data_IF_428720362949
#
_entry.id   IF_428720362949
#
_cell.length_a   1.000
_cell.length_b   1.000
_cell.length_c   1.000
_cell.angle_alpha   90.00
_cell.angle_beta   90.00
_cell.angle_gamma   90.00
#
_symmetry.space_group_name_H-M   'P 1'
#
loop_
_entity.id
_entity.type
_entity.pdbx_description
1 polymer ?
#
# COMPACT_ATOMS: atom_id res chain seq x y z
N UNK A 1 -30.53 -23.03 19.27
CA UNK A 1 -30.60 -21.11 18.67
C UNK A 1 -29.04 -21.10 18.87
N UNK A 2 -29.04 -21.53 17.36
CA UNK A 2 -27.47 -21.22 17.25
C UNK A 2 -27.10 -19.64 16.71
N UNK A 3 -26.29 -18.90 17.76
CA UNK A 3 -26.53 -17.55 17.44
C UNK A 3 -25.87 -17.08 16.44
N UNK A 4 -26.09 -16.39 15.66
CA UNK A 4 -25.22 -16.14 14.35
C UNK A 4 -23.76 -15.19 15.07
N UNK A 5 -22.79 -15.59 15.19
CA UNK A 5 -21.37 -14.91 14.93
C UNK A 5 -21.63 -13.96 14.03
N UNK A 6 -21.88 -12.88 14.14
CA UNK A 6 -21.90 -12.01 12.67
C UNK A 6 -19.84 -12.64 12.60
N UNK A 7 -19.67 -12.34 11.38
CA UNK A 7 -18.26 -12.59 11.14
C UNK A 7 -18.10 -11.40 11.18
N UNK A 8 -16.89 -10.22 12.13
CA UNK A 8 -16.40 -9.30 11.69
C UNK A 8 -16.03 -9.24 10.63
N UNK A 9 -16.66 -8.91 9.66
CA UNK A 9 -15.66 -8.92 8.41
C UNK A 9 -14.35 -8.17 8.46
N UNK A 10 -13.23 -8.76 7.56
CA UNK A 10 -12.13 -8.50 8.19
C UNK A 10 -11.84 -6.77 7.36
N UNK A 11 -10.73 -6.44 7.70
CA UNK A 11 -10.12 -5.35 7.05
C UNK A 11 -9.13 -5.80 5.77
N UNK A 12 -9.59 -5.37 4.73
CA UNK A 12 -8.34 -5.25 3.53
C UNK A 12 -7.51 -3.79 3.17
N UNK A 13 -6.22 -3.26 3.38
CA UNK A 13 -5.55 -2.43 3.44
C UNK A 13 -4.81 -2.52 1.89
N UNK A 14 -4.99 -2.36 0.82
CA UNK A 14 -4.37 -2.75 -0.05
C UNK A 14 -3.74 -1.60 -0.68
N UNK A 15 -2.12 -1.46 -0.79
CA UNK A 15 -1.43 -0.19 -0.97
C UNK A 15 -0.27 -0.79 -2.05
N UNK A 16 -0.16 0.58 -3.07
CA UNK A 16 0.75 0.82 -3.48
C UNK A 16 2.23 1.61 -3.16
N UNK A 17 3.36 1.06 -3.89
CA UNK A 17 4.63 1.98 -2.91
C UNK A 17 5.31 3.38 -3.60
N UNK A 18 5.14 3.24 -4.79
CA UNK A 18 5.38 4.38 -5.38
C UNK A 18 4.36 5.33 -5.25
N UNK A 19 4.66 7.11 -5.34
CA UNK A 19 3.42 7.89 -5.13
C UNK A 19 2.59 7.66 -4.06
N UNK A 20 3.08 7.02 -3.03
CA UNK A 20 1.61 6.07 -1.71
C UNK A 20 3.13 6.43 -0.80
N UNK A 21 4.09 5.19 -0.56
CA UNK A 21 5.02 5.58 0.58
C UNK A 21 6.08 5.90 0.34
N UNK A 22 6.52 6.06 -0.86
CA UNK A 22 7.64 6.14 -2.10
C UNK A 22 7.24 7.61 -2.20
N UNK A 23 7.89 9.15 -2.04
CA UNK A 23 7.68 9.60 -2.36
C UNK A 23 8.42 10.68 -3.06
N UNK A 24 8.41 12.18 -3.50
CA UNK A 24 9.42 12.73 -3.70
C UNK A 24 10.25 13.29 -2.54
N UNK A 25 11.24 13.81 -2.66
CA UNK A 25 12.41 14.33 -2.23
C UNK A 25 11.67 15.72 -1.23
N UNK A 26 11.17 16.72 -2.06
CA UNK A 26 10.99 17.49 -1.94
C UNK A 26 9.17 17.91 -1.44
N UNK A 27 8.77 17.73 -0.39
CA UNK A 27 7.35 18.68 -0.23
C UNK A 27 6.25 19.12 -0.98
N UNK A 28 5.36 18.68 -1.54
CA UNK A 28 4.37 19.25 -2.44
C UNK A 28 3.76 20.81 -2.06
N UNK A 29 3.88 20.91 -0.65
CA UNK A 29 2.95 22.04 0.23
C UNK A 29 1.09 21.43 0.06
N UNK A 30 1.38 20.30 0.02
CA UNK A 30 -0.51 19.34 0.39
C UNK A 30 -0.73 19.49 1.44
N UNK A 31 -1.99 19.93 2.44
CA UNK A 31 -2.15 20.02 3.50
C UNK A 31 -1.93 18.92 4.29
N UNK A 32 -1.34 18.67 5.61
CA UNK A 32 -1.38 17.60 6.25
C UNK A 32 -0.31 16.14 5.56
N UNK A 33 0.60 17.04 4.81
CA UNK A 33 1.38 15.92 4.21
C UNK A 33 2.68 15.55 5.40
N UNK A 34 3.33 14.33 5.42
CA UNK A 34 4.76 14.43 6.03
C UNK A 34 5.65 15.39 5.52
N UNK A 35 6.24 16.08 6.64
CA UNK A 35 7.58 16.65 6.22
C UNK A 35 8.36 16.10 6.57
N UNK A 36 8.68 14.68 7.19
CA UNK A 36 9.99 14.47 7.94
C UNK A 36 10.72 13.43 7.24
N UNK A 37 10.68 13.40 5.73
CA UNK A 37 11.34 13.10 4.77
C UNK A 37 12.63 12.10 4.52
N UNK A 38 13.45 11.15 4.57
CA UNK A 38 14.19 10.84 4.61
C UNK A 38 14.78 9.66 3.13
N UNK A 39 15.64 10.07 2.67
CA UNK A 39 16.28 8.91 2.00
C UNK A 39 16.78 7.48 2.63
N UNK A 40 15.97 6.55 2.05
CA UNK A 40 16.82 5.17 2.44
C UNK A 40 16.90 4.22 1.05
N UNK A 41 17.73 3.85 1.32
CA UNK A 41 18.40 2.84 0.34
C UNK A 41 17.66 1.46 0.25
N UNK A 42 16.84 1.01 -0.17
CA UNK A 42 16.01 0.19 -0.49
C UNK A 42 17.12 -1.25 -1.34
N UNK A 43 17.14 -2.15 -0.62
CA UNK A 43 17.84 -3.54 -1.73
C UNK A 43 16.63 -4.19 -2.46
N UNK A 44 16.82 -4.18 -3.76
CA UNK A 44 16.03 -5.15 -4.55
C UNK A 44 16.44 -6.51 -4.59
N UNK A 45 15.62 -7.83 -4.08
CA UNK A 45 15.92 -9.00 -4.21
C UNK A 45 16.23 -9.83 -5.01
N UNK A 46 17.72 -10.57 -5.27
CA UNK A 46 17.41 -10.88 -7.43
C UNK A 46 17.86 -9.99 -8.10
N UNK A 47 17.47 -8.91 -8.09
CA UNK A 47 18.57 -8.07 -8.79
C UNK A 47 19.49 -7.92 -9.01
N UNK A 48 20.69 -8.32 -9.84
CA UNK A 48 21.46 -7.59 -10.05
C UNK A 48 21.98 -6.67 -11.58
N UNK A 49 22.78 -6.03 -11.24
CA UNK A 49 23.01 -4.89 -12.53
C UNK A 49 24.05 -5.59 -13.53
N UNK A 50 24.19 -5.19 -14.37
CA UNK A 50 25.49 -5.70 -15.78
C UNK A 50 26.48 -6.34 -15.37
N UNK A 51 27.07 -5.98 -14.16
CA UNK A 51 28.35 -6.14 -13.16
C UNK A 51 28.20 -7.09 -12.09
N UNK A 52 26.68 -7.71 -11.89
CA UNK A 52 26.56 -8.51 -11.12
C UNK A 52 26.09 -8.49 -9.86
N UNK A 53 26.19 -6.85 -9.41
CA UNK A 53 25.65 -6.22 -8.13
C UNK A 53 24.44 -6.50 -8.20
N UNK A 54 24.04 -6.06 -6.51
CA UNK A 54 22.83 -6.47 -5.77
C UNK A 54 22.57 -4.65 -6.34
N UNK A 55 21.54 -4.72 -6.95
CA UNK A 55 20.27 -3.45 -7.37
C UNK A 55 20.14 -2.72 -5.71
N UNK A 56 20.12 -1.19 -5.61
CA UNK A 56 19.73 -0.44 -4.64
C UNK A 56 19.14 0.58 -5.19
N UNK A 57 17.67 0.94 -5.08
CA UNK A 57 16.64 1.56 -5.10
C UNK A 57 17.38 3.01 -4.25
N UNK A 58 17.26 4.12 -4.49
CA UNK A 58 17.13 5.34 -3.51
C UNK A 58 15.74 5.36 -3.38
N UNK A 59 14.66 5.41 -2.22
CA UNK A 59 13.81 6.01 -2.37
C UNK A 59 13.20 7.32 -0.91
N UNK A 60 12.48 7.68 -1.04
CA UNK A 60 12.43 8.72 -0.12
C UNK A 60 10.82 8.37 1.08
N UNK A 61 10.65 8.56 2.00
CA UNK A 61 9.98 7.77 2.98
C UNK A 61 9.55 9.22 4.36
N UNK A 62 8.61 8.98 4.59
CA UNK A 62 8.68 9.43 5.92
C UNK A 62 7.87 8.61 6.94
N UNK A 63 9.21 9.03 8.32
CA UNK A 63 8.96 8.14 9.04
C UNK A 63 7.39 7.79 10.13
N UNK A 64 7.00 8.98 9.99
CA UNK A 64 5.94 9.61 10.76
C UNK A 64 4.55 8.75 10.12
N UNK A 65 4.64 8.88 8.50
CA UNK A 65 3.59 8.40 7.74
C UNK A 65 4.14 6.91 7.65
N UNK A 66 5.03 6.17 8.07
CA UNK A 66 5.04 4.69 8.07
C UNK A 66 4.56 4.19 9.67
N UNK A 67 4.62 5.49 10.09
CA UNK A 67 4.36 4.84 11.61
C UNK A 67 2.45 4.68 12.00
N UNK A 68 2.00 5.93 11.07
CA UNK A 68 0.54 6.03 11.01
C UNK A 68 0.29 4.87 9.89
N UNK A 69 0.31 4.65 9.48
CA UNK A 69 0.26 3.16 8.09
C UNK A 69 0.33 1.82 8.85
N UNK A 70 1.66 1.73 10.23
CA UNK A 70 1.43 0.60 10.90
C UNK A 70 0.48 0.61 11.60
N UNK A 71 -0.40 1.89 12.15
CA UNK A 71 -1.18 1.57 13.30
C UNK A 71 -2.86 1.22 12.59
N UNK A 72 -2.97 1.70 11.09
CA UNK A 72 -4.27 0.85 10.59
C UNK A 72 -3.86 -0.70 10.19
N UNK A 73 -2.15 -0.59 9.96
CA UNK A 73 -2.43 -2.44 10.17
C UNK A 73 -2.65 -2.86 11.02
N UNK A 74 -2.41 -2.66 11.93
CA UNK A 74 -2.15 -3.25 13.46
C UNK A 74 -3.76 -3.23 13.81
N UNK A 75 -4.60 -2.84 13.14
CA UNK A 75 -6.49 -2.48 13.53
C UNK A 75 -6.79 -3.78 13.27
N UNK A 76 -7.45 -4.39 14.26
CA UNK A 76 -7.98 -5.80 14.54
C UNK A 76 -8.59 -6.01 13.20
N UNK A 77 -8.36 -7.34 12.43
CA UNK A 77 -8.62 -7.85 11.31
C UNK A 77 -8.07 -7.23 10.04
N UNK A 78 -7.43 -6.21 10.34
CA UNK A 78 -6.64 -5.63 9.43
C UNK A 78 -5.88 -6.39 8.55
N UNK A 79 -5.50 -6.75 7.49
CA UNK A 79 -4.47 -7.27 6.42
C UNK A 79 -3.80 -6.23 5.61
N UNK A 80 -2.77 -6.36 5.48
CA UNK A 80 -1.67 -5.97 4.12
C UNK A 80 -2.26 -6.54 3.11
N UNK A 81 -1.89 -5.55 1.82
CA UNK A 81 -2.28 -5.87 0.65
C UNK A 81 -1.27 -5.49 -0.52
N UNK A 82 -0.12 -5.53 -1.19
CA UNK A 82 0.72 -5.10 -1.31
C UNK A 82 0.40 -4.97 -3.29
N UNK A 83 0.04 -4.11 -3.62
CA UNK A 83 0.15 -3.81 -4.93
C UNK A 83 0.67 -3.01 -5.75
N UNK A 84 2.06 -3.69 -6.21
CA UNK A 84 2.92 -2.41 -6.59
C UNK A 84 3.61 -3.19 -7.72
N UNK A 85 4.09 -2.38 -8.27
CA UNK A 85 5.01 -2.71 -9.64
C UNK A 85 6.70 -2.94 -9.30
N UNK A 86 6.94 -3.30 -8.15
CA UNK A 86 7.87 -3.75 -7.17
C UNK A 86 8.09 -5.46 -7.20
N UNK A 87 6.57 -5.96 -7.51
CA UNK A 87 6.35 -6.92 -7.95
C UNK A 87 6.89 -8.23 -6.45
N UNK A 88 7.77 -9.08 -6.78
CA UNK A 88 8.84 -10.06 -5.94
C UNK A 88 9.11 -9.07 -4.97
N UNK A 89 9.64 -7.76 -4.91
CA UNK A 89 10.40 -7.18 -4.07
C UNK A 89 10.14 -5.96 -3.00
N UNK A 90 8.28 -6.41 -4.11
CA UNK A 90 7.45 -5.06 -2.58
C UNK A 90 7.17 -5.22 -1.38
N UNK A 91 7.54 -6.56 -0.98
CA UNK A 91 7.55 -7.00 0.47
C UNK A 91 8.90 -6.77 1.37
N UNK A 92 10.13 -6.99 0.90
CA UNK A 92 11.19 -6.30 0.71
C UNK A 92 11.08 -5.41 1.19
N UNK A 93 10.63 -4.41 0.18
CA UNK A 93 10.99 -2.86 0.20
C UNK A 93 10.28 -2.05 1.07
N UNK A 94 8.94 -2.72 1.92
CA UNK A 94 8.36 -2.35 2.18
C UNK A 94 9.06 -2.54 3.98
N UNK A 95 9.25 -3.85 3.72
CA UNK A 95 10.59 -3.90 5.67
C UNK A 95 11.33 -3.49 5.50
N UNK A 96 11.82 -2.90 4.32
CA UNK A 96 13.14 -2.10 5.13
C UNK A 96 13.06 -0.65 5.25
N UNK A 97 11.87 -0.19 4.75
CA UNK A 97 11.54 1.21 5.23
C UNK A 97 10.53 0.73 7.02
N UNK A 98 10.19 -0.06 7.04
CA UNK A 98 10.03 0.19 8.63
C UNK A 98 8.42 -0.32 8.40
N UNK A 99 7.93 -0.62 7.56
CA UNK A 99 6.52 -1.23 7.43
C UNK A 99 6.23 -2.28 8.07
N UNK A 100 5.13 -2.74 9.13
CA UNK A 100 4.94 -4.04 9.58
C UNK A 100 4.84 -5.20 8.78
N UNK A 101 4.92 -6.37 8.67
CA UNK A 101 4.66 -7.19 7.36
C UNK A 101 4.74 -8.32 8.56
N UNK A 102 4.38 -8.44 9.27
CA UNK A 102 3.94 -9.32 10.49
C UNK A 102 2.22 -9.91 10.00
N UNK A 103 2.53 -11.31 9.90
CA UNK A 103 1.54 -11.96 9.65
C UNK A 103 0.87 -12.67 7.93
N UNK A 104 0.16 -12.15 7.26
CA UNK A 104 -0.55 -13.00 6.46
C UNK A 104 -0.34 -11.32 5.14
N UNK A 105 0.57 -10.75 4.94
CA UNK A 105 0.78 -10.37 3.52
C UNK A 105 0.32 -10.77 2.42
N UNK A 106 0.01 -10.59 2.05
CA UNK A 106 -0.45 -10.70 0.09
C UNK A 106 0.27 -9.78 -0.48
N UNK A 107 0.88 -10.47 -1.48
CA UNK A 107 1.51 -9.34 -2.37
C UNK A 107 1.10 -9.90 -4.20
N UNK A 108 -0.04 -9.54 -4.32
CA UNK A 108 -0.74 -9.83 -5.69
C UNK A 108 -0.03 -10.22 -6.98
N UNK A 109 1.77 -9.29 -7.28
CA UNK A 109 3.01 -9.07 -7.97
C UNK A 109 3.39 -9.94 -7.67
N UNK A 110 3.43 -11.20 -6.41
CA UNK A 110 4.89 -11.25 -5.96
C UNK A 110 5.63 -12.39 -6.82
N UNK A 111 5.09 -12.87 -7.37
CA UNK A 111 5.91 -13.96 -8.92
C UNK A 111 6.61 -13.50 -9.55
N UNK A 112 6.21 -11.91 -10.27
CA UNK A 112 6.67 -10.91 -10.68
C UNK A 112 8.00 -10.04 -10.45
N UNK A 113 9.00 -9.89 -11.75
CA UNK A 113 10.25 -9.05 -11.92
C UNK A 113 9.70 -8.00 -11.52
N UNK A 114 10.51 -6.68 -11.04
CA UNK A 114 10.15 -5.41 -10.65
C UNK A 114 10.24 -4.94 -12.07
N UNK A 115 9.66 -3.75 -12.04
CA UNK A 115 9.21 -2.97 -13.47
C UNK A 115 8.62 -3.96 -14.80
N UNK A 116 8.26 -5.14 -14.54
CA UNK A 116 7.49 -5.91 -15.53
C UNK A 116 6.51 -6.08 -15.75
N UNK A 117 5.47 -4.91 -14.79
CA UNK A 117 4.31 -5.06 -14.96
C UNK A 117 3.51 -3.86 -15.37
N UNK A 118 2.82 -3.82 -16.51
CA UNK A 118 2.15 -3.09 -17.45
C UNK A 118 1.25 -2.40 -16.20
N UNK A 119 0.89 -1.19 -16.03
CA UNK A 119 0.00 0.09 -15.67
C UNK A 119 -1.26 -0.34 -15.58
N UNK A 120 -2.23 -0.76 -16.68
CA UNK A 120 -3.54 -1.12 -16.85
C UNK A 120 -3.52 -2.67 -16.67
N UNK A 121 -2.69 -3.62 -17.07
CA UNK A 121 -2.69 -4.86 -16.35
C UNK A 121 -2.22 -5.26 -14.58
N UNK A 122 -1.73 -3.91 -14.36
CA UNK A 122 -1.43 -3.89 -12.79
C UNK A 122 -2.76 -3.21 -12.05
N UNK A 123 -3.78 -2.20 -12.83
CA UNK A 123 -5.19 -2.26 -12.45
C UNK A 123 -5.90 -3.13 -12.60
N UNK A 124 -5.99 -4.16 -13.55
CA UNK A 124 -7.12 -5.22 -13.49
C UNK A 124 -6.74 -6.23 -13.15
N UNK A 125 -5.74 -6.63 -13.07
CA UNK A 125 -5.49 -7.82 -11.72
C UNK A 125 -5.45 -7.63 -10.22
N UNK A 126 -4.84 -6.34 -9.82
CA UNK A 126 -5.29 -5.60 -8.56
C UNK A 126 -7.31 -5.81 -8.46
N UNK A 127 -7.88 -5.04 -9.17
CA UNK A 127 -9.58 -5.09 -8.87
C UNK A 127 -9.83 -6.26 -8.99
N UNK A 128 -9.40 -7.60 -9.52
CA UNK A 128 -9.95 -8.76 -10.13
C UNK A 128 -9.55 -9.42 -8.41
N UNK A 129 -8.68 -9.41 -7.86
CA UNK A 129 -8.30 -9.65 -6.57
C UNK A 129 -8.98 -8.82 -5.30
N UNK A 130 -9.47 -7.84 -5.25
CA UNK A 130 -9.78 -6.89 -4.30
C UNK A 130 -11.32 -6.81 -4.49
N UNK A 131 -12.06 -7.00 -5.59
CA UNK A 131 -13.23 -7.38 -5.90
C UNK A 131 -13.72 -9.19 -4.87
N UNK A 132 -12.57 -10.05 -5.07
CA UNK A 132 -13.13 -11.53 -4.87
C UNK A 132 -13.32 -11.04 -3.15
N UNK A 133 -12.16 -10.30 -2.53
CA UNK A 133 -11.57 -9.29 -1.08
C UNK A 133 -13.12 -9.22 -0.72
N UNK A 134 -14.04 -8.18 -1.18
CA UNK A 134 -15.38 -7.53 -1.49
C UNK A 134 -16.29 -8.33 -1.21
N UNK A 135 -16.58 -9.16 -2.05
CA UNK A 135 -17.53 -10.17 -2.05
C UNK A 135 -17.86 -11.06 -1.18
N UNK A 136 -16.13 -11.52 -0.73
CA UNK A 136 -16.28 -12.23 0.67
C UNK A 136 -16.83 -11.35 2.10
N UNK A 137 -17.35 -10.05 2.15
CA UNK A 137 -17.81 -8.99 2.79
C UNK A 137 -16.55 -8.41 3.96
N UNK A 138 -15.28 -8.36 2.98
CA UNK A 138 -14.48 -7.47 3.61
C UNK A 138 -14.36 -6.45 3.63
N UNK A 139 -14.15 -5.39 4.24
CA UNK A 139 -14.19 -4.05 3.79
C UNK A 139 -12.57 -3.48 3.13
N UNK A 140 -12.64 -3.05 1.68
CA UNK A 140 -11.66 -3.18 1.34
C UNK A 140 -11.11 -1.44 0.79
N UNK A 141 -9.89 -0.77 1.70
CA UNK A 141 -9.75 0.19 1.57
C UNK A 141 -8.02 -0.10 0.59
N UNK A 142 -8.04 0.38 -0.84
CA UNK A 142 -6.91 0.47 -1.95
C UNK A 142 -6.19 1.85 -2.10
N UNK A 143 -5.37 1.91 -1.66
CA UNK A 143 -4.38 3.24 -2.57
C UNK A 143 -3.31 3.26 -3.40
N UNK A 144 -3.76 4.59 -4.13
CA UNK A 144 -2.57 3.95 -5.51
C UNK A 144 -2.56 5.53 -6.20
N UNK A 145 -1.90 6.13 -6.51
CA UNK A 145 -1.29 7.24 -7.17
C UNK A 145 -1.82 7.35 -8.62
N UNK A 146 -1.98 6.09 -9.38
CA UNK A 146 -2.77 5.72 -10.61
C UNK A 146 -4.58 6.63 -10.06
N UNK A 147 -5.02 6.36 -8.98
CA UNK A 147 -6.33 6.76 -8.71
C UNK A 147 -6.59 8.20 -8.98
N UNK A 148 -8.05 8.49 -8.89
CA UNK A 148 -8.13 10.25 -9.09
C UNK A 148 -7.73 10.32 -7.74
N UNK A 149 -7.16 11.67 -7.67
CA UNK A 149 -6.92 12.58 -6.32
C UNK A 149 -8.42 12.49 -4.68
N UNK A 150 -7.84 11.64 -3.74
CA UNK A 150 -9.27 11.57 -3.31
C UNK A 150 -10.39 9.61 -2.65
N UNK A 151 -11.18 10.20 -2.46
CA UNK A 151 -11.82 9.07 -1.91
C UNK A 151 -13.12 8.85 -2.50
N UNK A 152 -12.98 7.47 -3.46
CA UNK A 152 -14.17 6.96 -4.36
C UNK A 152 -14.04 5.57 -3.97
N UNK A 153 -16.01 5.63 -3.73
CA UNK A 153 -16.28 4.17 -3.61
C UNK A 153 -16.92 3.68 -4.45
N UNK A 154 -16.65 2.11 -4.66
CA UNK A 154 -17.06 1.64 -6.09
C UNK A 154 -17.20 0.10 -5.41
N UNK A 155 -18.44 -0.72 -5.93
CA UNK A 155 -18.23 -2.24 -5.70
C UNK A 155 -17.90 -2.52 -4.35
N UNK A 156 -17.99 -1.75 -3.14
CA UNK A 156 -17.58 -2.10 -2.13
C UNK A 156 -15.89 -1.98 -1.89
N UNK A 157 -15.45 -1.50 -2.66
CA UNK A 157 -13.87 -1.16 -2.56
C UNK A 157 -14.23 0.48 -2.86
N UNK A 158 -13.33 1.32 -1.55
CA UNK A 158 -12.71 2.35 -1.25
C UNK A 158 -11.34 2.64 -1.86
N UNK A 159 -11.40 3.10 -2.94
CA UNK A 159 -9.92 3.69 -3.70
C UNK A 159 -9.58 5.06 -3.37
N UNK A 160 -8.26 5.30 -2.60
CA UNK A 160 -7.80 6.60 -2.31
C UNK A 160 -6.47 6.84 -3.25
N UNK A 161 -7.14 7.71 -3.78
CA UNK A 161 -5.66 8.56 -4.87
C UNK A 161 -4.77 9.01 -4.03
N UNK A 162 -3.82 9.21 -3.91
CA UNK A 162 -2.45 10.12 -3.60
C UNK A 162 -2.11 10.95 -5.17
N UNK A 163 -1.48 11.51 -4.49
CA UNK A 163 -0.20 12.32 -5.34
C UNK A 163 1.33 11.56 -5.40
N UNK A 164 1.92 11.86 -6.73
CA UNK A 164 2.95 11.21 -6.65
C UNK A 164 4.21 11.66 -5.57
N UNK A 165 4.08 12.73 -5.90
CA UNK A 165 4.52 14.15 -5.10
C UNK A 165 4.93 13.86 -2.92
N UNK A 166 3.09 13.79 -3.24
CA UNK A 166 2.75 13.83 -1.62
C UNK A 166 2.73 12.38 -0.75
N UNK A 167 2.23 11.51 -1.59
CA UNK A 167 1.96 10.07 -1.26
C UNK A 167 1.06 10.34 -0.34
N UNK A 168 0.28 9.52 0.93
CA UNK A 168 -0.72 9.96 2.13
C UNK A 168 -0.08 10.96 2.82
N UNK A 169 -1.34 11.20 2.90
CA UNK A 169 -1.27 12.87 4.26
C UNK A 169 -2.27 11.95 5.71
N UNK A 170 -2.21 12.58 6.54
CA UNK A 170 -2.53 12.91 7.41
C UNK A 170 -4.08 12.88 7.67
N UNK A 171 -4.41 13.68 7.14
CA UNK A 171 -5.90 13.28 6.94
C UNK A 171 -6.65 12.10 6.59
N UNK A 172 -5.82 11.38 5.04
CA UNK A 172 -6.15 10.46 4.41
C UNK A 172 -6.10 9.32 5.48
N UNK A 173 -4.86 9.00 5.53
CA UNK A 173 -4.78 8.27 7.37
C UNK A 173 -5.74 7.85 8.31
N UNK A 174 -6.08 9.10 8.58
CA UNK A 174 -7.28 9.10 9.55
C UNK A 174 -8.93 8.54 8.99
N UNK A 175 -8.87 8.99 8.00
CA UNK A 175 -10.32 8.57 7.58
C UNK A 175 -10.04 7.04 6.99
N UNK A 176 -8.82 6.45 6.79
CA UNK A 176 -8.59 5.00 6.76
C UNK A 176 -9.09 4.48 7.66
N UNK A 177 -8.48 4.81 8.48
CA UNK A 177 -8.66 3.99 10.00
C UNK A 177 -10.30 4.23 10.32
N UNK A 178 -11.21 5.11 10.08
CA UNK A 178 -12.50 5.62 10.23
C UNK A 178 -12.97 4.17 9.52
N UNK A 179 -12.46 3.82 8.32
CA UNK A 179 -13.21 3.00 7.34
C UNK A 179 -13.08 1.33 7.87
N UNK A 180 -11.31 1.45 8.15
CA UNK A 180 -11.20 -0.12 8.40
C UNK A 180 -11.31 -0.17 9.87
N UNK A 181 -11.52 0.70 10.63
CA UNK A 181 -12.03 0.39 12.18
C UNK A 181 -13.70 -0.07 12.73
N UNK A 182 -14.76 0.32 11.58
CA UNK A 182 -16.18 0.13 11.65
C UNK A 182 -16.31 -0.90 11.29
#
# INVERSE_FOLDING_TARGET
MAGNAASSGGGVLALDLDGVLFVSPEPAGVVGEYGDRRRVRVKVPRLRDAWGMRVSEPVWVSPTMIADVNTLIGLPGVRLVLVSSWGAAAVEAVRQVGVRVDGDVVNVFGGRTVGAIDQDAKLAEALAYLRECAAAGERVVWVDDLHVPGFVEHDGIVTVGTREDSGLTAPMVERMRALLGE
#
